data_IF_271097017575
#
_entry.id   IF_271097017575
#
_cell.length_a   1.000
_cell.length_b   1.000
_cell.length_c   1.000
_cell.angle_alpha   90.00
_cell.angle_beta   90.00
_cell.angle_gamma   90.00
#
_symmetry.space_group_name_H-M   'P 1'
#
loop_
_entity.id
_entity.type
_entity.pdbx_description
1 polymer ?
#
# COMPACT_ATOMS: atom_id res chain seq x y z
N UNK A 1 13.84 -35.55 -28.83
CA UNK A 1 14.82 -34.15 -28.32
C UNK A 1 14.39 -33.16 -29.38
N UNK A 2 13.25 -32.15 -28.83
CA UNK A 2 12.05 -31.04 -29.16
C UNK A 2 13.29 -30.00 -28.98
N UNK A 3 13.15 -29.58 -30.49
CA UNK A 3 13.89 -28.31 -30.78
C UNK A 3 13.47 -26.69 -30.49
N UNK A 4 13.10 -26.27 -29.04
CA UNK A 4 12.36 -25.70 -28.60
C UNK A 4 12.50 -24.34 -28.20
N UNK A 5 14.08 -24.21 -29.18
CA UNK A 5 14.55 -22.63 -29.52
C UNK A 5 13.62 -21.84 -30.48
N UNK A 6 12.90 -20.80 -30.05
CA UNK A 6 12.62 -19.94 -30.72
C UNK A 6 13.80 -19.24 -31.57
N UNK A 7 13.73 -19.55 -32.83
CA UNK A 7 14.99 -18.73 -33.63
C UNK A 7 14.66 -17.48 -34.01
N UNK A 8 13.75 -17.14 -34.13
CA UNK A 8 12.90 -15.82 -35.31
C UNK A 8 13.06 -14.69 -34.40
N UNK A 9 13.24 -14.79 -32.94
CA UNK A 9 13.88 -13.54 -32.13
C UNK A 9 14.65 -12.67 -32.42
N UNK A 10 15.99 -13.49 -32.81
CA UNK A 10 17.22 -12.96 -32.99
C UNK A 10 17.33 -12.26 -34.65
N UNK A 11 15.99 -12.53 -35.32
CA UNK A 11 16.18 -12.57 -36.63
C UNK A 11 15.10 -11.18 -37.01
N UNK A 12 14.50 -11.06 -36.05
CA UNK A 12 13.68 -9.61 -36.19
C UNK A 12 14.57 -7.99 -36.03
N UNK A 13 13.67 -7.28 -36.38
CA UNK A 13 15.15 -5.77 -36.27
C UNK A 13 15.45 -5.82 -34.86
N UNK A 14 16.49 -4.87 -34.62
CA UNK A 14 16.46 -4.22 -33.21
C UNK A 14 15.46 -3.74 -32.66
N UNK A 15 14.51 -2.65 -33.02
CA UNK A 15 13.32 -1.83 -32.57
C UNK A 15 12.07 -2.71 -32.24
N UNK A 16 11.97 -3.89 -32.99
CA UNK A 16 10.81 -5.25 -32.47
C UNK A 16 11.63 -6.35 -31.22
N UNK A 17 12.98 -6.51 -31.16
CA UNK A 17 13.53 -6.89 -30.17
C UNK A 17 13.58 -5.88 -28.79
N UNK A 18 13.73 -4.91 -28.77
CA UNK A 18 13.74 -4.27 -28.03
C UNK A 18 12.02 -3.72 -27.43
N UNK A 19 11.68 -3.84 -28.05
CA UNK A 19 10.06 -3.31 -27.88
C UNK A 19 9.60 -5.19 -27.20
N UNK A 20 9.93 -6.06 -27.48
CA UNK A 20 9.35 -7.01 -26.80
C UNK A 20 9.72 -6.85 -25.56
N UNK A 21 11.45 -6.95 -24.87
CA UNK A 21 12.05 -6.80 -23.53
C UNK A 21 11.44 -5.24 -22.86
N UNK A 22 10.75 -4.55 -23.51
CA UNK A 22 10.17 -3.48 -22.99
C UNK A 22 9.06 -4.15 -22.45
N UNK A 23 8.15 -4.42 -22.98
CA UNK A 23 6.75 -5.25 -22.85
C UNK A 23 7.09 -6.57 -22.03
N UNK A 24 8.46 -7.17 -21.66
CA UNK A 24 8.59 -7.98 -20.74
C UNK A 24 8.97 -7.59 -19.40
N UNK A 25 9.52 -6.12 -19.18
CA UNK A 25 9.54 -5.78 -18.31
C UNK A 25 8.41 -6.01 -16.96
N UNK A 26 8.53 -6.22 -15.61
CA UNK A 26 7.48 -6.45 -15.02
C UNK A 26 6.82 -4.91 -14.73
N UNK A 27 5.42 -5.39 -13.68
CA UNK A 27 4.87 -3.78 -13.30
C UNK A 27 4.79 -4.62 -12.06
N UNK A 28 5.76 -3.95 -11.24
CA UNK A 28 5.79 -3.92 -9.55
C UNK A 28 5.58 -2.95 -8.42
N UNK A 29 4.95 -3.57 -7.42
CA UNK A 29 5.30 -2.84 -6.27
C UNK A 29 6.54 -2.70 -5.84
N UNK A 30 7.22 -1.70 -5.79
CA UNK A 30 8.40 -1.21 -4.91
C UNK A 30 8.58 -1.11 -3.77
N UNK A 31 8.79 -1.82 -2.83
CA UNK A 31 9.08 -1.28 -1.40
C UNK A 31 9.92 -0.83 -1.05
N UNK A 32 9.25 0.24 0.01
CA UNK A 32 10.31 1.09 0.51
C UNK A 32 11.31 0.43 1.80
N UNK A 33 10.15 -0.82 2.22
CA UNK A 33 10.54 -1.04 3.63
C UNK A 33 9.52 -2.51 3.93
N UNK A 34 10.25 -3.16 4.65
CA UNK A 34 9.66 -4.39 4.81
C UNK A 34 8.25 -4.54 6.10
N UNK A 35 7.12 -4.93 5.59
CA UNK A 35 6.20 -4.72 6.54
C UNK A 35 6.29 -5.90 7.85
N UNK A 36 6.17 -4.79 8.84
CA UNK A 36 6.18 -5.95 10.58
C UNK A 36 5.02 -6.88 10.66
N UNK A 37 4.15 -6.55 10.30
CA UNK A 37 2.82 -7.53 10.17
C UNK A 37 1.89 -7.36 8.88
N UNK A 38 1.28 -8.88 8.01
CA UNK A 38 0.41 -8.63 7.12
C UNK A 38 -0.71 -7.76 6.72
N UNK A 39 -1.07 -6.65 7.97
CA UNK A 39 -1.91 -5.57 7.47
C UNK A 39 -3.00 -6.52 7.83
N UNK A 40 -2.62 -7.64 9.50
CA UNK A 40 -3.70 -8.28 9.45
C UNK A 40 -4.47 -8.22 10.97
N UNK A 41 -3.64 -7.25 11.83
CA UNK A 41 -3.28 -6.39 13.27
C UNK A 41 -1.72 -7.31 13.60
N UNK A 42 -1.81 -7.13 15.69
CA UNK A 42 -1.44 -7.59 16.44
C UNK A 42 -0.78 -8.71 16.32
N UNK A 43 -1.99 -9.71 15.93
CA UNK A 43 -2.17 -10.93 16.11
C UNK A 43 -2.11 -11.49 14.55
N UNK A 44 -0.79 -12.20 13.54
CA UNK A 44 -1.10 -12.33 12.46
C UNK A 44 -1.52 -13.96 12.34
N UNK A 45 -2.36 -13.68 11.56
CA UNK A 45 -3.06 -14.89 11.43
C UNK A 45 -2.50 -15.97 10.09
N UNK A 46 -1.18 -14.84 9.19
CA UNK A 46 -0.67 -15.28 8.48
C UNK A 46 0.97 -15.81 9.30
N UNK A 47 1.22 -17.08 8.92
CA UNK A 47 2.99 -17.24 8.68
C UNK A 47 3.88 -16.96 7.91
N UNK A 48 3.64 -15.17 7.40
CA UNK A 48 5.00 -15.00 6.58
C UNK A 48 5.68 -14.06 7.05
N UNK A 49 7.55 -14.46 6.77
CA UNK A 49 8.12 -13.30 7.08
C UNK A 49 8.71 -13.13 5.46
N UNK A 50 8.11 -11.66 5.77
CA UNK A 50 7.84 -10.99 4.44
C UNK A 50 9.54 -10.07 4.23
N UNK A 51 10.26 -10.39 5.10
CA UNK A 51 11.30 -9.88 4.61
C UNK A 51 12.47 -10.20 3.48
N UNK A 52 12.36 -11.63 3.11
CA UNK A 52 13.26 -11.97 2.12
C UNK A 52 12.39 -11.80 0.70
N UNK A 53 11.08 -12.10 0.67
CA UNK A 53 10.32 -11.38 -0.43
C UNK A 53 10.52 -9.97 -0.30
N UNK A 54 10.63 -9.04 0.22
CA UNK A 54 10.66 -7.44 0.12
C UNK A 54 12.51 -6.78 -0.42
N UNK A 55 13.22 -7.74 0.19
CA UNK A 55 14.68 -7.54 -0.67
C UNK A 55 14.38 -8.31 -2.04
N UNK A 56 13.99 -9.23 -2.22
CA UNK A 56 14.11 -10.36 -3.24
C UNK A 56 13.49 -9.40 -4.64
N UNK A 57 11.89 -8.56 -3.70
CA UNK A 57 11.35 -7.96 -4.56
C UNK A 57 12.30 -5.81 -4.90
N UNK A 58 13.19 -6.02 -4.03
CA UNK A 58 13.85 -4.90 -4.13
C UNK A 58 15.33 -4.86 -5.60
N UNK A 59 15.86 -6.57 -6.06
CA UNK A 59 16.36 -6.34 -6.72
C UNK A 59 15.76 -6.33 -8.42
N UNK A 60 17.05 -5.81 -9.39
CA UNK A 60 16.96 -5.96 -10.37
C UNK A 60 15.82 -7.22 -11.08
N UNK A 61 14.82 -6.67 -12.40
CA UNK A 61 14.12 -8.12 -12.59
C UNK A 61 14.98 -8.84 -13.30
N UNK A 62 13.86 -10.13 -13.19
CA UNK A 62 15.02 -11.41 -13.93
C UNK A 62 15.30 -11.07 -15.02
N UNK A 63 14.64 -10.48 -16.23
CA UNK A 63 14.85 -9.93 -17.33
C UNK A 63 15.88 -9.18 -17.90
N UNK A 64 16.54 -8.30 -17.11
CA UNK A 64 18.00 -7.73 -16.58
C UNK A 64 18.82 -9.12 -16.41
N UNK A 65 19.08 -10.04 -16.50
CA UNK A 65 20.14 -11.62 -16.45
C UNK A 65 19.73 -12.20 -17.63
N UNK A 66 19.04 -11.79 -18.28
CA UNK A 66 18.69 -13.21 -19.25
C UNK A 66 20.38 -12.95 -20.96
N UNK A 67 20.20 -11.44 -21.29
CA UNK A 67 21.37 -11.20 -21.76
C UNK A 67 21.69 -9.80 -22.08
N UNK A 68 22.47 -9.30 -23.23
CA UNK A 68 23.00 -8.15 -22.77
C UNK A 68 21.96 -6.45 -23.54
N UNK A 69 21.23 -6.81 -24.41
CA UNK A 69 19.98 -6.22 -24.80
C UNK A 69 18.98 -5.98 -23.59
N UNK A 70 18.44 -7.36 -23.47
CA UNK A 70 17.49 -7.16 -22.00
C UNK A 70 18.11 -6.88 -21.08
N UNK A 71 19.31 -6.82 -20.39
CA UNK A 71 19.94 -5.87 -20.02
C UNK A 71 19.75 -4.23 -19.81
N UNK A 72 20.14 -3.95 -21.22
CA UNK A 72 20.32 -2.73 -21.31
C UNK A 72 18.99 -1.97 -21.22
N UNK A 73 17.60 -3.02 -21.81
CA UNK A 73 16.59 -2.35 -21.64
C UNK A 73 16.22 -1.89 -20.01
N UNK A 74 16.48 -2.79 -19.50
CA UNK A 74 16.27 -2.68 -18.31
C UNK A 74 16.78 -1.41 -17.23
N UNK A 75 18.19 -1.42 -17.55
CA UNK A 75 19.14 -0.20 -17.09
C UNK A 75 18.55 1.38 -17.82
N UNK A 76 17.86 0.85 -18.70
CA UNK A 76 17.02 2.38 -19.48
C UNK A 76 15.65 2.80 -18.79
N UNK A 77 15.28 1.94 -18.18
CA UNK A 77 14.04 1.88 -17.45
C UNK A 77 13.57 2.10 -16.40
N UNK A 78 14.87 1.73 -15.53
CA UNK A 78 14.92 0.96 -14.40
C UNK A 78 16.37 1.71 -13.38
N UNK A 79 16.18 1.93 -12.61
CA UNK A 79 17.52 2.47 -11.57
C UNK A 79 17.65 2.10 -9.76
N UNK A 80 18.90 2.20 -9.50
CA UNK A 80 18.31 1.85 -7.58
C UNK A 80 18.64 3.13 -7.20
N UNK A 81 17.68 3.01 -6.11
CA UNK A 81 17.47 4.12 -5.79
C UNK A 81 17.42 3.93 -3.90
N UNK A 82 18.77 5.22 -3.73
CA UNK A 82 19.30 4.84 -2.03
C UNK A 82 18.30 5.41 -1.37
N UNK A 83 18.22 4.73 -0.09
CA UNK A 83 16.92 5.20 0.97
C UNK A 83 17.77 5.47 1.95
N UNK A 84 17.64 6.73 2.52
CA UNK A 84 19.06 7.27 3.36
C UNK A 84 18.04 6.89 4.97
N UNK A 85 16.33 7.19 4.97
CA UNK A 85 15.55 6.62 6.35
C UNK A 85 16.22 5.52 7.18
N UNK A 86 16.20 5.54 7.91
CA UNK A 86 15.85 5.01 9.31
C UNK A 86 14.96 3.56 9.17
N UNK A 87 13.86 3.30 8.45
CA UNK A 87 13.12 2.74 9.15
C UNK A 87 12.82 2.18 6.68
N UNK A 88 13.69 2.12 5.78
CA UNK A 88 13.71 1.67 5.11
C UNK A 88 14.73 0.99 4.58
N UNK A 89 14.83 0.17 3.74
CA UNK A 89 15.80 -0.54 3.08
C UNK A 89 17.10 0.44 2.47
N UNK A 90 18.14 -0.05 2.68
CA UNK A 90 19.56 0.60 2.35
C UNK A 90 19.27 0.98 0.48
N UNK A 91 18.85 0.28 0.08
CA UNK A 91 18.64 0.41 -1.45
C UNK A 91 17.63 -0.42 -2.12
N UNK A 92 16.96 -0.19 -3.52
CA UNK A 92 15.95 -0.47 -3.96
C UNK A 92 16.16 -0.10 -5.56
N UNK A 93 15.58 -1.37 -6.43
CA UNK A 93 15.57 -1.34 -7.46
C UNK A 93 14.28 -0.96 -8.33
N UNK A 94 14.38 0.41 -8.65
CA UNK A 94 12.99 0.92 -9.17
C UNK A 94 12.28 0.70 -10.67
N UNK A 95 11.48 1.18 -11.05
CA UNK A 95 10.63 1.25 -12.94
C UNK A 95 9.94 2.50 -12.70
N UNK A 96 10.66 4.00 -12.39
CA UNK A 96 9.40 5.15 -12.26
C UNK A 96 8.43 4.92 -13.12
N UNK A 97 8.65 4.98 -14.52
CA UNK A 97 7.49 4.51 -15.33
C UNK A 97 6.41 3.55 -15.39
N UNK A 98 6.45 2.71 -14.50
CA UNK A 98 5.55 1.41 -14.23
C UNK A 98 5.42 0.88 -13.01
N UNK A 99 6.27 1.26 -12.30
CA UNK A 99 6.40 0.48 -10.73
C UNK A 99 5.60 1.28 -10.01
N UNK A 100 4.75 0.87 -8.85
CA UNK A 100 4.28 1.99 -7.75
C UNK A 100 5.12 1.53 -6.71
N UNK A 101 5.80 2.82 -6.20
CA UNK A 101 6.55 3.30 -4.82
C UNK A 101 5.71 2.85 -3.25
N UNK A 102 5.95 1.81 -2.99
CA UNK A 102 5.15 1.81 -1.41
C UNK A 102 5.71 1.92 -0.25
N UNK A 103 5.21 2.14 0.76
CA UNK A 103 5.78 2.14 2.08
C UNK A 103 4.68 1.36 2.90
N UNK A 104 5.28 0.49 3.99
CA UNK A 104 4.56 -0.56 4.59
C UNK A 104 4.66 0.20 5.91
N UNK A 105 5.07 1.01 6.14
CA UNK A 105 5.28 1.92 7.55
C UNK A 105 3.75 2.05 8.36
N UNK A 106 4.00 1.96 9.82
CA UNK A 106 2.88 1.87 10.25
C UNK A 106 3.44 2.06 11.80
N UNK A 107 2.53 3.63 12.41
CA UNK A 107 2.75 3.96 14.28
C UNK A 107 2.84 2.47 15.11
N UNK A 108 2.07 1.82 14.62
CA UNK A 108 1.52 0.23 15.44
C UNK A 108 2.75 -0.43 16.13
N UNK A 109 3.65 -0.06 15.47
CA UNK A 109 5.02 -1.12 15.41
C UNK A 109 5.80 -0.15 16.71
N UNK A 110 6.02 0.98 16.88
CA UNK A 110 6.43 2.22 17.99
C UNK A 110 5.76 1.99 18.94
N UNK A 111 4.28 1.57 18.92
CA UNK A 111 3.12 1.58 20.23
C UNK A 111 3.34 0.13 20.79
N UNK A 112 3.57 -0.79 19.93
CA UNK A 112 3.75 -2.27 20.44
C UNK A 112 5.04 -2.27 21.14
N UNK A 113 6.46 -2.00 20.60
CA UNK A 113 7.60 -1.54 21.19
C UNK A 113 7.95 -1.28 21.86
N UNK A 114 7.29 -0.14 22.52
CA UNK A 114 7.40 0.96 24.12
C UNK A 114 8.31 1.48 23.67
N UNK A 115 9.19 2.18 22.46
CA UNK A 115 9.57 3.38 22.55
C UNK A 115 9.38 4.62 23.21
N UNK A 116 10.10 5.12 23.18
CA UNK A 116 10.23 6.63 24.26
C UNK A 116 10.05 7.49 23.17
N UNK A 117 10.79 7.47 22.17
CA UNK A 117 10.81 8.20 20.99
C UNK A 117 9.58 8.15 20.20
N UNK A 118 8.75 9.09 20.14
CA UNK A 118 7.94 9.43 18.78
C UNK A 118 8.74 9.46 17.56
N UNK A 119 9.06 8.31 16.20
CA UNK A 119 9.90 8.58 15.12
C UNK A 119 8.91 9.62 14.76
N UNK A 120 10.09 10.60 14.22
CA UNK A 120 9.95 11.50 12.80
C UNK A 120 8.88 10.62 11.36
N UNK A 121 7.75 11.40 10.67
CA UNK A 121 7.20 10.60 10.31
C UNK A 121 8.04 10.53 8.79
N UNK A 122 8.24 9.88 8.01
CA UNK A 122 8.68 9.54 6.89
C UNK A 122 7.97 9.86 5.60
N UNK A 123 6.91 10.24 6.05
CA UNK A 123 5.68 10.27 5.11
C UNK A 123 6.12 11.39 4.04
N UNK A 124 6.47 12.41 4.54
CA UNK A 124 7.13 13.85 3.86
C UNK A 124 7.66 13.21 2.81
N UNK A 125 9.40 12.67 3.01
CA UNK A 125 10.19 12.12 2.57
C UNK A 125 9.97 11.43 1.75
N UNK A 126 9.02 10.13 1.68
CA UNK A 126 8.05 9.17 0.92
C UNK A 126 7.64 9.91 -0.36
N UNK A 127 6.39 10.84 0.51
CA UNK A 127 5.64 11.81 -0.84
C UNK A 127 6.50 12.31 -1.84
N UNK A 128 7.67 12.89 -1.45
CA UNK A 128 8.64 13.96 -1.98
C UNK A 128 9.56 13.12 -2.99
N UNK A 129 10.11 11.97 -2.64
CA UNK A 129 10.48 11.05 -3.52
C UNK A 129 9.87 10.63 -4.76
N UNK A 130 8.15 9.97 -4.55
CA UNK A 130 7.66 9.85 -5.43
C UNK A 130 6.60 10.66 -6.44
N UNK A 131 7.26 12.07 -5.53
CA UNK A 131 6.88 12.74 -6.72
C UNK A 131 7.64 13.07 -7.66
N UNK A 132 9.28 13.11 -6.85
CA UNK A 132 10.48 13.64 -8.12
C UNK A 132 11.28 12.41 -8.96
N UNK A 133 10.66 10.73 -8.63
CA UNK A 133 10.33 10.29 -9.77
C UNK A 133 9.73 9.96 -10.58
N UNK A 134 8.48 10.51 -10.16
CA UNK A 134 6.93 10.54 -11.16
C UNK A 134 6.44 9.16 -11.15
N UNK A 135 6.60 8.90 -10.00
CA UNK A 135 5.87 7.36 -9.38
C UNK A 135 4.52 7.45 -8.91
N UNK A 136 3.93 6.33 -8.58
CA UNK A 136 2.50 6.33 -7.80
C UNK A 136 2.81 6.08 -6.84
N UNK A 137 2.47 6.96 -6.00
CA UNK A 137 3.10 6.54 -4.47
C UNK A 137 1.69 5.40 -3.85
N UNK A 138 1.75 4.39 -2.68
CA UNK A 138 1.36 3.81 -2.36
C UNK A 138 1.31 3.61 -0.93
N UNK A 139 0.47 3.70 -0.15
CA UNK A 139 0.70 3.73 1.61
C UNK A 139 -0.45 2.23 1.97
N UNK A 140 -0.34 2.18 3.29
CA UNK A 140 -1.00 1.13 4.10
C UNK A 140 -2.41 2.11 5.07
N UNK A 141 -3.31 1.05 4.95
CA UNK A 141 -4.66 2.29 5.36
C UNK A 141 -4.41 2.40 6.71
N UNK A 142 -3.50 2.08 8.05
CA UNK A 142 -2.88 2.30 9.47
C UNK A 142 -2.37 3.52 9.29
N UNK A 143 -1.70 4.19 8.47
CA UNK A 143 -1.01 5.36 8.47
C UNK A 143 -2.74 6.59 8.18
N UNK A 144 -3.12 6.35 7.88
CA UNK A 144 -4.69 7.59 7.67
C UNK A 144 -5.78 7.14 8.96
N UNK A 145 -6.13 5.88 9.17
CA UNK A 145 -7.04 5.69 9.95
C UNK A 145 -6.78 4.14 10.32
N UNK A 146 -6.97 3.89 11.35
CA UNK A 146 -7.00 2.24 11.80
C UNK A 146 -8.03 1.68 11.00
N UNK A 147 -7.48 0.20 10.30
CA UNK A 147 -8.58 -0.88 9.87
C UNK A 147 -8.13 -2.46 10.53
N UNK A 148 -9.02 -2.34 11.50
CA UNK A 148 -8.93 -3.90 12.15
C UNK A 148 -9.80 -5.11 11.05
N UNK A 149 -8.79 -5.57 10.57
CA UNK A 149 -9.10 -6.84 9.71
C UNK A 149 -9.61 -8.06 11.18
N UNK A 150 -8.97 -7.92 12.07
CA UNK A 150 -9.35 -8.94 13.20
C UNK A 150 -10.72 -8.15 13.45
N UNK A 151 -11.23 -7.59 13.93
CA UNK A 151 -12.53 -7.09 14.04
C UNK A 151 -13.70 -7.75 13.09
N UNK A 152 -13.26 -7.55 11.86
CA UNK A 152 -13.98 -7.86 10.84
C UNK A 152 -14.31 -9.70 10.65
N UNK A 153 -12.76 -10.38 11.10
CA UNK A 153 -13.11 -11.62 10.95
C UNK A 153 -13.92 -12.11 12.15
N UNK A 154 -13.70 -11.68 13.24
CA UNK A 154 -14.09 -12.73 14.41
C UNK A 154 -15.53 -11.77 15.02
N UNK A 155 -16.08 -11.25 14.09
CA UNK A 155 -17.55 -11.52 14.36
C UNK A 155 -18.16 -10.25 15.64
N UNK A 156 -17.77 -9.47 15.85
CA UNK A 156 -17.85 -9.13 17.14
C UNK A 156 -18.66 -8.05 16.84
N UNK A 157 -20.08 -8.16 17.78
CA UNK A 157 -21.36 -7.48 17.14
C UNK A 157 -21.00 -6.04 18.26
N UNK A 158 -20.49 -5.02 17.57
CA UNK A 158 -20.07 -3.75 18.35
C UNK A 158 -19.19 -3.06 18.56
N UNK A 159 -17.75 -3.12 18.41
CA UNK A 159 -17.18 -2.70 17.78
C UNK A 159 -16.93 -2.64 16.67
N UNK A 160 -17.18 -1.11 15.89
CA UNK A 160 -16.91 -0.18 14.52
C UNK A 160 -15.26 -0.78 14.53
N UNK A 161 -15.54 -0.82 13.02
CA UNK A 161 -14.33 -1.27 12.48
C UNK A 161 -13.44 -0.02 12.64
N UNK A 162 -13.59 0.83 13.41
CA UNK A 162 -12.93 1.77 13.56
C UNK A 162 -13.70 2.66 14.10
N UNK A 163 -13.01 3.18 15.90
CA UNK A 163 -14.05 4.70 16.30
C UNK A 163 -14.08 5.83 15.07
N UNK A 164 -15.53 6.81 15.33
CA UNK A 164 -15.29 7.75 14.99
C UNK A 164 -13.90 9.22 14.95
N UNK A 165 -13.56 9.15 14.12
CA UNK A 165 -12.07 10.08 13.73
C UNK A 165 -12.34 11.65 14.59
N UNK A 166 -11.35 11.91 15.03
CA UNK A 166 -11.62 12.86 15.53
C UNK A 166 -9.92 13.74 15.47
N UNK A 167 -10.18 14.76 15.39
CA UNK A 167 -8.47 16.07 15.01
C UNK A 167 -8.63 16.75 16.11
N UNK A 168 -7.30 16.95 16.59
CA UNK A 168 -7.02 18.11 17.74
C UNK A 168 -6.93 19.50 16.73
N UNK A 169 -7.90 20.35 17.90
CA UNK A 169 -7.97 21.80 17.18
C UNK A 169 -6.62 22.71 16.78
N UNK A 170 -6.17 22.75 17.90
CA UNK A 170 -4.83 23.34 18.01
C UNK A 170 -3.61 22.89 17.47
N UNK A 171 -3.85 21.30 17.25
CA UNK A 171 -2.31 20.73 17.01
C UNK A 171 -2.34 19.14 16.33
N UNK A 172 -1.73 19.27 15.22
CA UNK A 172 -1.87 17.87 14.35
C UNK A 172 -1.10 16.81 14.73
N UNK A 173 -2.02 16.00 15.67
CA UNK A 173 -1.26 14.88 16.32
C UNK A 173 -0.14 13.53 15.71
N UNK A 174 -1.47 13.04 14.67
CA UNK A 174 -0.74 12.42 13.40
C UNK A 174 0.04 13.76 12.51
N UNK A 175 1.03 13.18 12.03
CA UNK A 175 1.90 14.16 11.53
C UNK A 175 2.50 13.40 10.22
N UNK A 176 2.02 12.24 10.51
CA UNK A 176 1.67 11.30 8.60
C UNK A 176 0.58 11.47 7.78
N UNK A 177 -0.58 11.90 8.65
CA UNK A 177 -1.76 12.79 8.15
C UNK A 177 -1.69 14.18 7.49
N UNK A 178 -0.49 14.57 8.47
CA UNK A 178 -0.62 16.18 8.11
C UNK A 178 0.55 16.46 6.89
N UNK A 179 1.70 15.76 6.82
CA UNK A 179 2.44 15.50 5.84
C UNK A 179 1.69 15.13 4.61
N UNK A 180 0.62 13.81 4.61
CA UNK A 180 -0.23 13.75 3.37
C UNK A 180 -0.88 14.67 2.56
N UNK A 181 -1.63 15.49 3.64
CA UNK A 181 -2.44 16.78 3.44
C UNK A 181 -1.37 17.81 2.97
N UNK A 182 -0.20 17.92 3.34
CA UNK A 182 0.57 18.99 2.87
C UNK A 182 1.32 18.48 1.37
N UNK A 183 1.15 17.20 0.95
CA UNK A 183 1.65 16.28 -0.40
C UNK A 183 0.42 16.50 -1.46
N UNK A 184 -0.74 16.59 -1.02
CA UNK A 184 -2.00 16.55 -1.18
C UNK A 184 -1.85 16.68 -2.56
N UNK A 185 -1.39 18.29 -3.00
CA UNK A 185 -1.75 19.25 -4.05
C UNK A 185 -0.77 18.48 -5.22
N UNK A 186 0.05 17.81 -4.84
CA UNK A 186 1.01 17.07 -5.85
C UNK A 186 0.67 15.55 -6.28
N UNK A 187 0.07 15.29 -5.53
CA UNK A 187 -1.01 13.90 -5.82
C UNK A 187 -2.13 13.65 -6.32
N UNK A 188 -2.45 13.32 -7.81
CA UNK A 188 -3.95 12.89 -8.05
C UNK A 188 -4.54 12.06 -7.64
N UNK A 189 -3.82 11.02 -6.96
CA UNK A 189 -4.33 9.52 -6.50
C UNK A 189 -3.32 8.98 -5.32
N UNK A 190 -3.64 8.05 -4.45
CA UNK A 190 -3.40 7.32 -3.64
C UNK A 190 -3.63 6.10 -3.31
N UNK A 191 -2.61 5.01 -4.15
CA UNK A 191 -2.98 3.81 -3.53
C UNK A 191 -3.06 3.03 -2.28
N UNK A 192 -3.90 2.90 -1.77
CA UNK A 192 -3.91 2.25 0.06
C UNK A 192 -3.83 0.91 -0.22
N UNK A 193 -3.14 0.54 0.32
CA UNK A 193 -3.15 -1.24 0.78
C UNK A 193 -4.03 -1.54 2.46
N UNK A 194 -5.23 -2.05 2.19
CA UNK A 194 -6.74 -1.92 3.12
C UNK A 194 -5.90 -3.20 4.17
N UNK A 195 -5.57 -4.36 3.03
CA UNK A 195 -5.06 -5.58 4.05
C UNK A 195 -3.89 -6.48 2.99
N UNK A 196 -2.84 -7.32 3.39
CA UNK A 196 -2.15 -7.93 2.60
C UNK A 196 -1.83 -9.59 2.59
N UNK A 197 -2.45 -10.83 1.65
CA UNK A 197 -2.04 -11.96 1.88
C UNK A 197 -0.68 -12.56 1.38
N UNK A 198 -0.40 -13.61 1.80
CA UNK A 198 1.01 -14.10 1.47
C UNK A 198 0.42 -15.59 0.73
N UNK A 199 0.80 -15.73 -0.11
CA UNK A 199 0.85 -17.27 -0.87
C UNK A 199 1.84 -18.04 -0.49
N UNK A 200 2.26 -19.13 0.47
CA UNK A 200 3.27 -20.01 0.36
C UNK A 200 2.76 -21.17 -0.44
N UNK A 201 3.39 -20.47 -2.15
CA UNK A 201 3.17 -21.19 -3.57
C UNK A 201 4.36 -21.85 -3.79
N UNK A 202 4.91 -22.98 -4.43
CA UNK A 202 6.04 -23.55 -5.22
C UNK A 202 6.70 -22.14 -5.77
N UNK A 203 7.68 -21.31 -6.44
CA UNK A 203 7.90 -20.44 -7.36
C UNK A 203 7.25 -20.92 -9.01
N UNK A 204 7.40 -22.38 -9.53
CA UNK A 204 6.77 -23.22 -10.39
C UNK A 204 5.51 -22.55 -10.75
N UNK A 205 4.90 -22.53 -9.72
CA UNK A 205 3.19 -22.30 -9.70
C UNK A 205 2.94 -20.75 -10.26
N UNK A 206 3.90 -20.26 -9.01
CA UNK A 206 3.92 -18.53 -9.15
C UNK A 206 4.03 -17.91 -10.89
N UNK A 207 5.07 -18.59 -11.09
CA UNK A 207 5.19 -18.40 -12.63
C UNK A 207 4.80 -18.84 -13.82
N UNK A 208 3.78 -19.89 -13.86
CA UNK A 208 2.70 -20.83 -14.55
C UNK A 208 1.27 -19.89 -14.51
N UNK A 209 1.20 -19.27 -13.43
CA UNK A 209 0.64 -18.51 -13.07
C UNK A 209 -0.06 -17.02 -14.02
N UNK A 210 1.39 -16.44 -14.09
CA UNK A 210 1.36 -15.11 -14.74
C UNK A 210 1.08 -14.01 -14.01
N UNK A 211 0.62 -14.23 -12.68
CA UNK A 211 0.28 -13.39 -11.56
C UNK A 211 1.63 -12.59 -10.84
N UNK A 212 2.47 -12.96 -11.25
CA UNK A 212 3.50 -12.48 -10.24
C UNK A 212 4.44 -12.05 -11.65
N UNK A 213 4.28 -11.31 -12.76
CA UNK A 213 5.41 -11.38 -14.03
C UNK A 213 5.41 -12.16 -14.73
N UNK A 214 5.78 -12.11 -15.46
CA UNK A 214 5.75 -13.44 -16.54
C UNK A 214 7.34 -13.65 -16.39
N UNK A 215 8.37 -13.71 -15.66
CA UNK A 215 9.17 -14.65 -14.73
C UNK A 215 9.52 -14.47 -13.27
N UNK A 216 8.07 -14.16 -12.69
CA UNK A 216 8.22 -14.01 -11.42
C UNK A 216 8.91 -13.34 -10.58
N UNK A 217 8.86 -11.68 -11.39
CA UNK A 217 9.57 -10.70 -10.41
C UNK A 217 9.08 -10.08 -10.36
N UNK A 218 8.15 -10.02 -10.42
CA UNK A 218 7.09 -8.98 -9.33
C UNK A 218 6.35 -9.76 -8.11
N UNK A 219 7.10 -10.21 -6.87
CA UNK A 219 6.36 -10.99 -5.89
C UNK A 219 4.93 -10.51 -5.27
N UNK A 220 5.33 -9.24 -5.43
CA UNK A 220 3.99 -8.54 -4.87
C UNK A 220 3.03 -7.71 -5.51
N UNK A 221 1.92 -7.79 -5.31
CA UNK A 221 0.97 -7.29 -6.50
C UNK A 221 -0.03 -6.55 -5.70
N UNK A 222 -0.88 -5.38 -6.11
CA UNK A 222 -2.26 -4.73 -5.60
C UNK A 222 -3.34 -5.08 -6.67
N UNK A 223 -4.56 -5.58 -5.70
CA UNK A 223 -5.51 -5.51 -6.23
C UNK A 223 -6.87 -4.87 -6.11
N UNK A 224 -7.23 -4.01 -6.76
CA UNK A 224 -8.61 -3.25 -6.92
C UNK A 224 -9.91 -4.30 -5.88
N UNK A 225 -10.14 -3.40 -4.50
CA UNK A 225 -11.29 -4.04 -3.73
C UNK A 225 -12.33 -4.68 -4.68
N UNK A 226 -12.60 -4.09 -5.28
CA UNK A 226 -13.55 -3.76 -5.97
C UNK A 226 -13.47 -4.91 -7.10
N UNK A 227 -12.28 -5.32 -7.20
CA UNK A 227 -12.28 -6.39 -8.20
C UNK A 227 -12.35 -8.27 -8.36
N UNK A 228 -13.21 -8.55 -7.52
CA UNK A 228 -13.37 -9.51 -7.31
C UNK A 228 -13.23 -10.94 -8.53
N UNK A 229 -12.69 -10.69 -9.36
CA UNK A 229 -12.43 -11.60 -10.83
C UNK A 229 -10.93 -11.78 -10.44
N UNK A 230 -9.88 -10.66 -10.39
CA UNK A 230 -8.86 -11.22 -9.93
C UNK A 230 -8.66 -11.56 -8.42
N UNK A 231 -8.82 -10.98 -7.40
CA UNK A 231 -9.21 -12.08 -6.33
C UNK A 231 -9.42 -13.81 -6.33
N UNK A 232 -10.34 -14.02 -7.22
CA UNK A 232 -10.57 -15.11 -7.66
C UNK A 232 -9.38 -15.82 -8.00
N UNK A 233 -8.63 -15.26 -8.90
CA UNK A 233 -7.28 -16.02 -9.62
C UNK A 233 -6.38 -16.39 -8.55
N UNK A 234 -6.28 -15.23 -7.65
CA UNK A 234 -5.04 -15.41 -6.25
C UNK A 234 -5.71 -16.57 -5.48
N UNK A 235 -6.92 -16.37 -5.12
CA UNK A 235 -7.60 -17.67 -4.34
C UNK A 235 -7.43 -19.07 -5.21
N UNK A 236 -7.85 -19.42 -6.46
CA UNK A 236 -7.80 -20.12 -7.01
C UNK A 236 -6.56 -20.84 -7.33
N UNK A 237 -5.42 -19.63 -7.56
CA UNK A 237 -3.63 -20.47 -6.90
C UNK A 237 -3.43 -21.08 -6.19
N UNK A 238 -4.03 -20.32 -4.78
CA UNK A 238 -3.68 -20.28 -3.51
C UNK A 238 -4.30 -21.93 -3.20
N UNK A 239 -5.74 -22.12 -3.37
CA UNK A 239 -6.51 -23.19 -3.18
C UNK A 239 -6.03 -24.65 -4.33
N UNK A 240 -5.02 -24.83 -5.29
CA UNK A 240 -4.67 -25.57 -5.69
C UNK A 240 -3.49 -26.23 -5.39
N UNK A 241 -2.41 -25.51 -4.46
CA UNK A 241 -0.92 -25.57 -4.07
C UNK A 241 -0.96 -24.89 -2.62
N UNK A 242 -1.47 -24.51 -1.37
CA UNK A 242 -1.26 -23.99 -0.36
C UNK A 242 -2.13 -24.38 0.68
N UNK A 243 -3.52 -24.54 0.15
CA UNK A 243 -5.27 -24.84 1.18
C UNK A 243 -4.92 -25.63 2.60
N UNK A 244 -4.25 -26.93 2.31
CA UNK A 244 -4.03 -27.91 3.31
C UNK A 244 -3.46 -27.26 4.17
N UNK A 245 -2.05 -26.54 3.83
CA UNK A 245 -1.49 -26.45 4.55
C UNK A 245 -1.61 -24.96 5.11
N UNK A 246 -2.60 -23.87 4.62
CA UNK A 246 -3.08 -22.59 5.44
C UNK A 246 -3.96 -22.74 5.43
N UNK A 247 -5.15 -23.23 5.65
CA UNK A 247 -6.87 -22.87 5.77
C UNK A 247 -7.11 -21.82 5.96
N UNK A 248 -6.63 -20.86 7.25
CA UNK A 248 -6.62 -19.37 7.95
C UNK A 248 -6.82 -18.25 6.23
N UNK A 249 -5.70 -18.60 5.35
CA UNK A 249 -5.86 -17.65 4.62
C UNK A 249 -6.58 -17.73 3.30
N UNK A 250 -7.39 -18.95 3.30
CA UNK A 250 -9.08 -19.04 2.11
C UNK A 250 -9.87 -17.98 2.94
N UNK A 251 -9.85 -18.15 4.50
CA UNK A 251 -11.03 -17.25 4.96
C UNK A 251 -10.33 -15.86 4.95
N UNK A 252 -9.12 -15.18 4.64
CA UNK A 252 -9.12 -14.13 4.45
C UNK A 252 -9.89 -13.58 2.62
N UNK A 253 -9.39 -14.83 2.03
CA UNK A 253 -10.15 -14.36 0.32
C UNK A 253 -11.33 -14.31 0.43
N UNK A 254 -12.66 -15.36 1.60
CA UNK A 254 -13.67 -14.78 2.06
C UNK A 254 -14.45 -13.64 2.53
N UNK A 255 -13.39 -13.65 3.11
CA UNK A 255 -13.26 -12.00 3.90
C UNK A 255 -13.51 -10.68 2.69
N UNK A 256 -12.07 -10.66 2.06
CA UNK A 256 -12.25 -9.82 0.85
C UNK A 256 -13.40 -9.67 -0.06
N UNK A 257 -13.58 -10.74 -0.28
CA UNK A 257 -15.39 -11.03 -0.85
C UNK A 257 -16.51 -11.13 -0.41
N UNK A 258 -16.45 -10.38 1.10
CA UNK A 258 -17.53 -10.57 1.68
C UNK A 258 -18.32 -9.17 1.41
N UNK A 259 -19.52 -8.84 1.87
CA UNK A 259 -20.03 -7.65 1.82
C UNK A 259 -19.80 -6.77 2.82
N UNK A 260 -19.26 -7.60 4.15
CA UNK A 260 -18.79 -6.80 5.35
C UNK A 260 -17.53 -6.14 5.65
N UNK A 261 -16.42 -6.72 4.25
CA UNK A 261 -15.68 -6.32 4.38
C UNK A 261 -15.43 -5.22 3.24
N UNK A 262 -16.69 -5.20 2.27
CA UNK A 262 -16.81 -3.92 1.48
C UNK A 262 -17.47 -2.88 1.85
N UNK A 263 -18.42 -3.16 2.93
CA UNK A 263 -18.88 -2.01 3.68
C UNK A 263 -17.83 -1.70 4.55
N UNK A 264 -17.16 -1.75 5.48
CA UNK A 264 -16.00 -1.40 6.16
C UNK A 264 -14.96 -0.97 5.26
N UNK A 265 -14.31 -1.39 4.18
CA UNK A 265 -13.79 -0.22 3.57
C UNK A 265 -14.34 1.13 2.89
N UNK A 266 -15.16 1.02 2.81
CA UNK A 266 -16.23 2.18 2.06
C UNK A 266 -16.48 2.95 3.25
N UNK A 267 -16.84 2.65 4.16
CA UNK A 267 -16.83 3.36 6.28
C UNK A 267 -15.11 3.76 6.37
N UNK A 268 -14.54 3.32 6.37
CA UNK A 268 -12.97 3.46 6.23
C UNK A 268 -12.54 4.45 5.34
N UNK A 269 -13.03 4.62 3.33
CA UNK A 269 -12.62 5.41 2.83
C UNK A 269 -12.92 6.77 3.29
N UNK A 270 -14.46 6.82 3.67
CA UNK A 270 -15.06 8.30 3.92
C UNK A 270 -14.57 8.71 5.47
N UNK A 271 -13.95 7.73 6.23
CA UNK A 271 -13.25 8.42 7.26
C UNK A 271 -12.07 8.91 7.04
N UNK A 272 -11.21 8.20 5.80
CA UNK A 272 -9.58 8.60 5.60
C UNK A 272 -9.67 9.66 4.62
N UNK A 273 -10.85 10.20 4.17
CA UNK A 273 -11.38 11.89 3.12
C UNK A 273 -11.10 12.63 3.82
N UNK A 274 -12.48 12.29 5.08
CA UNK A 274 -12.75 13.16 6.09
C UNK A 274 -11.17 13.87 6.95
N UNK A 275 -10.23 12.70 7.33
CA UNK A 275 -9.40 13.03 7.77
C UNK A 275 -8.20 13.80 6.84
N UNK A 276 -8.05 13.51 5.98
CA UNK A 276 -7.71 14.61 4.89
C UNK A 276 -8.03 15.97 4.70
N UNK A 277 -9.32 16.23 4.65
CA UNK A 277 -9.77 17.13 4.47
C UNK A 277 -9.90 18.22 5.58
N UNK A 278 -9.74 17.39 7.37
CA UNK A 278 -9.40 18.36 8.27
C UNK A 278 -8.31 18.88 8.96
N UNK A 279 -7.36 18.09 7.93
CA UNK A 279 -5.71 18.04 8.29
C UNK A 279 -6.05 19.31 7.33
N UNK A 280 -6.01 19.15 5.68
CA UNK A 280 -6.02 20.38 4.88
C UNK A 280 -6.56 21.58 5.49
N UNK A 281 -7.60 21.56 6.17
CA UNK A 281 -8.35 22.58 7.08
C UNK A 281 -7.59 23.28 8.15
N UNK A 282 -6.93 22.59 8.90
CA UNK A 282 -6.25 22.98 9.77
C UNK A 282 -4.92 23.64 9.38
N UNK A 283 -4.22 23.15 8.49
CA UNK A 283 -3.59 23.68 7.78
C UNK A 283 -3.61 25.09 6.93
N UNK A 284 -4.59 25.49 6.42
CA UNK A 284 -5.05 26.35 5.34
C UNK A 284 -5.31 27.36 6.41
N UNK A 285 -6.10 26.80 8.05
CA UNK A 285 -6.26 28.21 8.97
C UNK A 285 -5.07 28.27 9.41
N UNK A 286 -3.75 27.61 9.79
CA UNK A 286 -2.64 27.79 10.92
C UNK A 286 -2.10 28.57 9.93
N UNK A 287 -1.40 28.61 8.74
CA UNK A 287 -0.61 29.51 7.18
C UNK A 287 -1.32 30.49 7.02
N UNK A 288 -2.39 31.64 8.10
CA UNK A 288 -3.31 32.43 7.38
C UNK A 288 -3.67 32.75 6.13
N UNK A 289 -3.39 31.21 4.79
CA UNK A 289 -4.28 31.36 4.07
C UNK A 289 -5.48 31.73 4.22
N UNK A 290 -5.69 32.95 3.86
CA UNK A 290 -7.41 33.43 3.65
C UNK A 290 -7.84 32.50 2.97
N UNK A 291 -8.73 31.68 3.39
CA UNK A 291 -9.36 30.62 3.41
C UNK A 291 -10.63 31.50 2.10
N UNK A 292 -10.29 31.68 1.33
CA UNK A 292 -10.81 32.69 -0.61
C UNK A 292 -11.89 33.77 0.20
N UNK A 293 -11.26 34.29 1.91
CA UNK A 293 -11.56 35.60 2.52
C UNK A 293 -12.99 34.85 3.27
N UNK A 294 -13.17 33.78 3.44
CA UNK A 294 -14.04 32.93 4.06
C UNK A 294 -13.67 32.91 5.79
N UNK A 295 -14.54 32.80 6.68
CA UNK A 295 -14.37 32.21 8.16
C UNK A 295 -14.11 30.43 7.53
N UNK A 296 -12.72 30.29 8.71
CA UNK A 296 -12.66 29.00 8.67
C UNK A 296 -13.80 28.18 9.29
N UNK A 297 -13.83 28.36 10.27
CA UNK A 297 -15.24 27.81 10.94
C UNK A 297 -16.77 27.65 10.06
N UNK A 298 -16.86 28.35 8.81
CA UNK A 298 -18.02 28.01 8.69
C UNK A 298 -17.65 26.82 7.66
N UNK A 299 -16.30 26.26 6.73
CA UNK A 299 -15.96 24.98 6.01
C UNK A 299 -16.40 23.63 7.14
N UNK A 300 -17.49 23.89 7.54
CA UNK A 300 -18.01 22.67 8.85
C UNK A 300 -19.28 22.90 9.00
N UNK A 301 -20.37 22.07 9.07
CA UNK A 301 -21.95 22.18 9.30
C UNK A 301 -21.99 21.11 10.31
N UNK A 302 -22.12 21.45 11.48
CA UNK A 302 -23.29 22.86 12.11
C UNK A 302 -21.65 23.63 12.40
N UNK A 303 -21.91 24.59 12.31
CA UNK A 303 -21.09 26.35 12.10
C UNK A 303 -19.60 25.54 13.47
N UNK A 304 -18.39 25.63 13.44
CA UNK A 304 -17.33 24.95 14.04
C UNK A 304 -17.20 25.90 15.35
N UNK A 305 -17.43 26.49 16.43
CA UNK A 305 -16.75 27.28 17.27
C UNK A 305 -15.59 26.75 17.85
N UNK A 306 -14.56 27.48 18.39
CA UNK A 306 -13.34 27.25 19.14
C UNK A 306 -13.17 26.23 19.91
N UNK A 307 -12.70 24.62 19.77
CA UNK A 307 -13.13 23.63 21.14
C UNK A 307 -11.57 22.97 20.61
N UNK A 308 -11.91 22.18 21.80
CA UNK A 308 -10.07 21.16 21.58
C UNK A 308 -10.04 20.52 20.89
N UNK A 309 -11.37 19.98 20.64
CA UNK A 309 -11.45 18.50 18.98
C UNK A 309 -12.57 18.54 18.40
N UNK A 310 -12.11 18.61 17.43
CA UNK A 310 -13.08 18.14 15.77
C UNK A 310 -13.29 16.83 15.31
N UNK A 311 -14.59 16.59 15.61
CA UNK A 311 -15.03 15.00 15.38
C UNK A 311 -15.90 14.75 14.62
N UNK A 312 -15.79 14.21 13.62
CA UNK A 312 -16.23 13.64 12.39
C UNK A 312 -18.26 13.39 13.07
N UNK A 313 -18.58 12.95 14.04
CA UNK A 313 -19.03 12.38 14.61
C UNK A 313 -20.40 13.78 14.86
N UNK A 314 -19.66 14.27 15.05
CA UNK A 314 -20.42 16.24 15.41
C UNK A 314 -20.34 17.24 14.69
N UNK A 315 -19.26 17.10 13.11
CA UNK A 315 -18.96 17.73 12.29
C UNK A 315 -18.54 17.53 11.19
N UNK A 316 -19.19 17.78 9.77
CA UNK A 316 -19.17 17.36 8.79
C UNK A 316 -18.71 18.78 7.73
N UNK A 317 -18.43 18.47 6.51
CA UNK A 317 -17.82 19.77 5.42
C UNK A 317 -18.76 19.68 5.44
N UNK A 318 -18.82 21.73 5.17
CA UNK A 318 -19.56 22.35 4.19
C UNK A 318 -19.20 22.05 2.73
N UNK A 319 -20.21 20.64 1.89
CA UNK A 319 -19.66 20.73 0.58
C UNK A 319 -20.37 21.40 -0.29
N UNK A 320 -20.92 22.85 0.29
CA UNK A 320 -21.09 24.05 -0.37
C UNK A 320 -19.79 24.93 -0.53
N UNK A 321 -19.17 25.04 0.71
CA UNK A 321 -18.02 26.01 1.06
C UNK A 321 -17.10 26.13 -0.55
N UNK A 322 -16.91 27.69 -0.89
CA UNK A 322 -15.81 27.28 -1.56
C UNK A 322 -14.10 26.74 -1.21
N UNK A 323 -13.66 27.09 -0.24
CA UNK A 323 -12.54 25.88 0.40
C UNK A 323 -12.89 24.35 0.05
N UNK A 324 -14.25 24.00 0.25
CA UNK A 324 -14.08 22.82 0.79
C UNK A 324 -14.29 22.20 -0.73
N UNK A 325 -15.03 23.07 -1.39
CA UNK A 325 -15.05 22.14 -2.86
C UNK A 325 -13.47 22.49 -3.64
N UNK A 326 -12.59 23.29 -3.31
CA UNK A 326 -10.99 23.42 -3.73
C UNK A 326 -10.21 22.49 -3.12
N UNK A 327 -10.37 22.31 -1.95
CA UNK A 327 -9.91 20.91 -1.14
C UNK A 327 -10.20 19.72 -1.60
N UNK A 328 -11.31 19.27 -1.63
CA UNK A 328 -11.56 17.99 -2.18
C UNK A 328 -11.05 17.78 -4.11
N UNK A 329 -10.74 18.99 -5.07
CA UNK A 329 -10.30 19.06 -6.03
C UNK A 329 -8.86 18.92 -5.79
N UNK A 330 -8.28 19.19 -5.21
CA UNK A 330 -6.37 18.73 -4.74
C UNK A 330 -6.62 17.86 -3.77
N UNK A 331 -7.06 17.03 -3.29
CA UNK A 331 -7.05 15.90 -2.43
C UNK A 331 -6.69 14.76 -2.92
N UNK A 332 -6.15 13.59 -2.61
CA UNK A 332 -5.80 13.11 -3.89
C UNK A 332 -6.68 11.80 -3.53
N UNK A 333 -7.47 11.26 -4.85
CA UNK A 333 -8.35 10.01 -5.15
C UNK A 333 -7.64 8.88 -4.12
N UNK A 334 -8.25 8.35 -3.49
CA UNK A 334 -7.93 7.20 -2.34
C UNK A 334 -8.82 6.09 -2.97
N UNK A 335 -7.80 5.09 -3.66
CA UNK A 335 -7.33 3.82 -4.10
C UNK A 335 -7.68 2.74 -3.05
N UNK A 336 -8.40 2.22 -2.53
CA UNK A 336 -8.31 0.70 -1.29
C UNK A 336 -8.11 -0.41 -2.35
N UNK A 337 -6.88 -0.73 -2.21
CA UNK A 337 -6.66 -2.17 -2.59
C UNK A 337 -6.10 -3.51 -1.62
N UNK A 338 -5.95 -4.23 -2.38
CA UNK A 338 -5.29 -5.42 -1.17
C UNK A 338 -4.26 -6.19 -2.00
N UNK A 339 -3.46 -6.19 -0.80
CA UNK A 339 -1.85 -6.51 -1.44
C UNK A 339 -1.60 -7.94 -1.28
N UNK A 340 -1.30 -8.88 -2.62
CA UNK A 340 -1.16 -10.15 -2.58
C UNK A 340 0.29 -10.33 -2.73
N UNK A 341 0.73 -11.63 -1.87
CA UNK A 341 2.34 -11.31 -1.57
C UNK A 341 2.40 -13.25 -1.97
N UNK A 342 3.39 -13.79 -3.16
CA UNK A 342 3.99 -15.10 -2.95
C UNK A 342 5.48 -15.08 -2.59
N UNK A 343 4.76 -16.64 -1.61
CA UNK A 343 6.31 -16.67 -0.65
C UNK A 343 6.62 -18.20 -1.25
N UNK A 344 7.78 -18.59 -0.76
CA UNK A 344 8.49 -19.74 -1.41
C UNK A 344 9.28 -21.01 -0.16
N UNK A 345 8.63 -19.86 0.93
CA UNK A 345 9.84 -19.92 2.53
C UNK A 345 8.84 -20.99 2.86
N UNK A 346 7.81 -21.42 2.84
CA UNK A 346 6.80 -22.63 3.74
C UNK A 346 6.91 -21.74 4.89
N UNK A 347 6.77 -20.63 5.45
CA UNK A 347 6.44 -19.83 6.66
C UNK A 347 5.82 -20.15 7.67
N UNK A 348 4.70 -21.03 7.03
CA UNK A 348 3.74 -21.91 8.01
C UNK A 348 4.55 -22.70 9.05
N UNK A 349 5.86 -23.54 8.78
CA UNK A 349 6.60 -24.13 9.32
C UNK A 349 7.60 -23.23 10.33
N UNK A 350 6.68 -23.30 11.76
CA UNK A 350 7.34 -22.85 12.82
C UNK A 350 9.39 -22.48 12.91
N UNK A 351 9.94 -23.58 12.90
CA UNK A 351 11.18 -23.98 12.38
C UNK A 351 11.94 -22.91 11.31
N UNK A 352 10.96 -22.50 10.40
CA UNK A 352 11.32 -22.01 9.37
C UNK A 352 11.20 -19.84 9.70
N UNK A 353 10.61 -19.93 10.84
CA UNK A 353 10.56 -18.29 11.50
C UNK A 353 11.44 -17.78 12.24
N UNK A 354 11.39 -16.82 12.34
CA UNK A 354 12.74 -15.91 13.32
C UNK A 354 12.37 -16.34 14.76
N UNK A 355 13.04 -16.34 15.52
CA UNK A 355 12.79 -16.94 16.80
C UNK A 355 11.69 -15.96 17.59
N UNK A 356 11.95 -14.85 17.26
CA UNK A 356 10.92 -13.98 17.43
C UNK A 356 9.71 -13.66 17.15
N UNK A 357 9.07 -14.24 16.00
CA UNK A 357 8.37 -14.21 14.74
C UNK A 357 7.18 -13.80 15.99
N UNK A 358 6.03 -13.07 15.45
CA UNK A 358 4.90 -12.84 16.22
C UNK A 358 4.77 -13.01 18.12
N UNK A 359 6.53 -12.86 18.50
CA UNK A 359 6.06 -12.80 20.00
C UNK A 359 6.40 -10.84 20.03
N UNK A 360 5.37 -10.36 20.20
CA UNK A 360 4.78 -8.95 20.50
C UNK A 360 4.16 -8.38 21.90
#
# INVERSE_FOLDING_TARGET
MNNDSFHYFSQLPLELRRLIWRHCLPHRIAEEDTPDFLHDGNESRQACWADRITHQNAQPPAIAFVNSESRQVALEEGRWLDLQDTTSLESIWVQPRRDVLHLNWTRLRYNVWGNADDPSSPIAMFLWRAEDLGMQPSVVAEIMHPFSLKALLDGADGTDASDSPSLLYHDGRNKDVGDMAYCAESQSRLDVAMAAVSLHIPRKAALRSGLFGLLGDAPVQMVDVGDEARLREFQALFREHALEKEPAVQTLFEAFTSSRFQTAVEAWKRQAEWILLAYMWQRARMDHVDILGTDPCSAWVPYLSEREFLRMSEYLPDEDHPWVKQARQSAPELRPRIMVRYCTNECYIKERLPKNFGTY
#
